data_IF_141556330019
#
_entry.id   IF_141556330019
#
_cell.length_a   1.000
_cell.length_b   1.000
_cell.length_c   1.000
_cell.angle_alpha   90.00
_cell.angle_beta   90.00
_cell.angle_gamma   90.00
#
_symmetry.space_group_name_H-M   'P 1'
#
loop_
_entity.id
_entity.type
_entity.pdbx_description
1 polymer ?
#
# COMPACT_ATOMS: atom_id res chain seq x y z
N UNK A 1 21.32 15.78 11.36
CA UNK A 1 20.81 15.68 9.76
C UNK A 1 22.00 16.22 8.60
N UNK A 2 22.92 16.80 9.45
CA UNK A 2 23.98 18.05 8.15
C UNK A 2 25.42 16.93 8.22
N UNK A 3 24.71 15.41 8.50
CA UNK A 3 25.91 14.65 8.08
C UNK A 3 25.70 14.18 6.74
N UNK A 4 24.60 13.81 6.55
CA UNK A 4 24.41 12.75 5.53
C UNK A 4 24.08 14.37 4.28
N UNK A 5 24.76 13.88 3.27
CA UNK A 5 24.88 15.09 1.90
C UNK A 5 24.31 14.00 0.70
N UNK A 6 22.67 13.70 0.80
CA UNK A 6 21.84 13.24 -0.42
C UNK A 6 22.81 13.92 -1.68
N UNK A 7 23.21 12.58 -2.85
CA UNK A 7 23.91 13.14 -4.20
C UNK A 7 23.29 12.57 -4.87
N UNK A 8 22.23 12.80 -6.10
CA UNK A 8 22.01 11.84 -7.10
C UNK A 8 22.98 11.21 -7.71
N UNK A 9 23.05 10.00 -8.06
CA UNK A 9 24.04 9.06 -8.85
C UNK A 9 23.42 9.06 -10.21
N UNK A 10 24.73 9.53 -11.07
CA UNK A 10 24.45 9.58 -12.20
C UNK A 10 25.05 8.16 -13.42
N UNK A 11 25.77 7.98 -12.88
CA UNK A 11 26.29 6.44 -13.03
C UNK A 11 26.98 5.02 -11.89
N UNK A 12 27.30 4.22 -12.21
CA UNK A 12 26.93 3.28 -11.31
C UNK A 12 27.97 2.91 -10.15
N UNK A 13 29.48 3.73 -11.20
CA UNK A 13 30.92 4.43 -10.48
C UNK A 13 30.45 5.01 -9.11
N UNK A 14 29.52 6.33 -9.93
CA UNK A 14 29.38 7.32 -8.72
C UNK A 14 28.33 6.65 -7.09
N UNK A 15 27.53 5.61 -7.64
CA UNK A 15 26.83 4.87 -6.62
C UNK A 15 27.94 4.13 -6.07
N UNK A 16 28.90 3.21 -6.26
CA UNK A 16 29.78 2.32 -5.73
C UNK A 16 30.40 3.19 -4.90
N UNK A 17 31.22 4.63 -4.95
CA UNK A 17 31.89 5.73 -4.13
C UNK A 17 31.39 6.09 -2.80
N UNK A 18 29.79 6.05 -3.20
CA UNK A 18 29.20 6.71 -1.19
C UNK A 18 28.78 5.38 -0.24
N UNK A 19 29.30 6.12 0.58
CA UNK A 19 29.29 5.61 2.10
C UNK A 19 27.88 4.96 2.03
N UNK A 20 27.10 5.37 2.03
CA UNK A 20 25.16 5.25 2.14
C UNK A 20 25.01 5.09 0.02
N UNK A 21 24.18 4.26 0.05
CA UNK A 21 23.22 3.81 -1.12
C UNK A 21 21.49 3.50 -0.93
N UNK A 22 21.16 4.42 -1.47
CA UNK A 22 19.73 4.56 -1.64
C UNK A 22 18.77 4.39 -2.46
N UNK A 23 18.52 3.27 -2.99
CA UNK A 23 17.42 2.55 -4.02
C UNK A 23 16.38 3.11 -4.22
N UNK A 24 15.63 2.76 -5.40
CA UNK A 24 14.29 3.55 -5.30
C UNK A 24 13.02 2.29 -4.85
N UNK A 25 11.97 2.89 -4.46
CA UNK A 25 10.92 2.48 -4.74
C UNK A 25 9.67 1.91 -5.67
N UNK A 26 9.41 0.39 -5.86
CA UNK A 26 10.57 -0.59 -5.76
C UNK A 26 11.69 -0.40 -6.27
N UNK A 27 12.05 -1.71 -5.68
CA UNK A 27 14.10 -1.94 -6.22
C UNK A 27 13.84 -1.96 -7.51
N UNK A 28 13.09 -2.94 -8.40
CA UNK A 28 13.04 -3.19 -9.63
C UNK A 28 11.64 -2.83 -10.05
N UNK A 29 11.76 -2.69 -11.44
CA UNK A 29 10.48 -3.19 -12.72
C UNK A 29 10.56 -4.67 -13.23
N UNK A 30 9.91 -5.29 -12.80
CA UNK A 30 9.67 -6.26 -13.70
C UNK A 30 11.26 -7.22 -13.25
N UNK A 31 11.72 -8.16 -14.17
CA UNK A 31 12.83 -8.79 -14.26
C UNK A 31 14.18 -8.46 -13.65
N UNK A 32 14.65 -7.79 -12.39
CA UNK A 32 15.22 -7.49 -12.11
C UNK A 32 16.02 -6.57 -12.41
N UNK A 33 15.28 -5.99 -13.13
CA UNK A 33 16.00 -4.20 -13.74
C UNK A 33 15.76 -3.21 -12.81
N UNK A 34 16.50 -2.26 -12.60
CA UNK A 34 16.34 -1.16 -11.18
C UNK A 34 15.48 -0.24 -11.77
N UNK A 35 14.47 0.35 -10.70
CA UNK A 35 13.61 1.22 -11.14
C UNK A 35 13.89 2.67 -10.92
N UNK A 36 14.74 2.63 -12.53
CA UNK A 36 15.16 4.33 -12.59
C UNK A 36 14.44 5.31 -13.22
N UNK A 37 14.93 6.13 -14.09
CA UNK A 37 13.93 7.20 -15.11
C UNK A 37 14.59 6.42 -16.26
N UNK A 38 15.67 6.64 -16.10
CA UNK A 38 16.47 6.18 -17.77
C UNK A 38 17.34 4.99 -17.85
N UNK A 39 17.31 4.38 -18.73
CA UNK A 39 18.35 3.33 -18.90
C UNK A 39 17.44 1.74 -18.52
N UNK A 40 18.16 0.47 -18.87
CA UNK A 40 17.43 -0.67 -18.10
C UNK A 40 19.02 -1.10 -17.68
N UNK A 41 19.52 -0.58 -15.92
CA UNK A 41 20.30 -0.96 -15.18
C UNK A 41 20.00 -2.57 -14.74
N UNK A 42 20.67 -3.88 -14.92
CA UNK A 42 20.07 -4.58 -14.23
C UNK A 42 20.53 -4.35 -12.68
N UNK A 43 19.97 -5.09 -11.56
CA UNK A 43 20.39 -5.24 -10.20
C UNK A 43 21.35 -5.67 -9.90
N UNK A 44 22.32 -6.65 -10.54
CA UNK A 44 22.94 -7.40 -10.31
C UNK A 44 24.08 -7.19 -10.91
N UNK A 45 24.05 -6.11 -11.89
CA UNK A 45 25.66 -5.06 -12.83
C UNK A 45 25.70 -4.14 -11.10
N UNK A 46 24.73 -3.40 -10.74
CA UNK A 46 24.64 -2.43 -9.39
C UNK A 46 25.54 -3.22 -8.06
N UNK A 47 25.18 -4.32 -8.06
CA UNK A 47 25.65 -5.02 -6.29
C UNK A 47 27.16 -5.52 -6.83
N UNK A 48 27.47 -5.83 -8.26
CA UNK A 48 28.86 -6.24 -8.49
C UNK A 48 29.21 -5.49 -8.44
N UNK A 49 29.29 -4.01 -8.26
CA UNK A 49 30.18 -2.26 -8.57
C UNK A 49 30.09 -1.74 -6.75
N UNK A 50 29.32 -2.22 -5.82
CA UNK A 50 29.15 -2.19 -4.23
C UNK A 50 30.01 -2.79 -3.61
N UNK A 51 30.63 -2.37 -2.78
CA UNK A 51 31.58 -2.56 -1.62
C UNK A 51 31.00 -3.50 -0.54
N UNK A 52 31.33 -4.46 0.08
CA UNK A 52 30.50 -5.26 1.46
C UNK A 52 31.22 -4.32 1.87
N UNK A 53 30.27 -3.86 3.47
CA UNK A 53 30.38 -2.40 4.53
C UNK A 53 29.88 -1.09 4.00
N UNK A 54 29.64 -1.15 2.49
CA UNK A 54 28.44 -0.08 2.21
C UNK A 54 27.06 -0.08 2.73
N UNK A 55 26.16 0.78 3.22
CA UNK A 55 25.43 0.78 3.67
C UNK A 55 24.45 0.67 2.66
N UNK A 56 23.62 0.10 2.35
CA UNK A 56 22.67 -0.41 1.13
C UNK A 56 21.15 -0.50 1.67
N UNK A 57 20.28 0.76 1.16
CA UNK A 57 18.86 0.74 1.69
C UNK A 57 18.04 0.88 0.43
N UNK A 58 17.27 -0.34 0.31
CA UNK A 58 15.96 -0.20 -0.99
C UNK A 58 14.61 -0.60 -0.30
N UNK A 59 13.71 -0.54 -1.01
CA UNK A 59 12.39 -0.13 -1.03
C UNK A 59 11.94 -1.37 -1.71
N UNK A 60 11.14 -2.17 -1.15
CA UNK A 60 10.34 -3.31 -1.38
C UNK A 60 11.55 -4.57 -1.90
N UNK A 61 12.37 -4.94 -1.55
CA UNK A 61 13.36 -5.91 -1.72
C UNK A 61 12.77 -7.41 -2.37
N UNK A 62 12.99 -8.00 -3.33
CA UNK A 62 12.22 -9.23 -3.11
C UNK A 62 13.16 -10.23 -3.02
N UNK A 63 12.97 -11.68 -2.39
CA UNK A 63 13.68 -12.63 -1.68
C UNK A 63 15.00 -12.99 -2.70
N UNK A 64 14.57 -12.65 -4.07
CA UNK A 64 15.69 -13.57 -5.38
C UNK A 64 17.10 -12.20 -5.02
N UNK A 65 16.92 -11.13 -4.85
CA UNK A 65 17.52 -9.56 -4.87
C UNK A 65 18.24 -9.56 -3.87
N UNK A 66 17.36 -10.24 -2.32
CA UNK A 66 18.56 -10.11 -1.23
C UNK A 66 19.32 -11.13 -1.51
N UNK A 67 19.29 -12.57 -2.06
CA UNK A 67 19.69 -13.72 -1.76
C UNK A 67 20.99 -13.03 -3.55
N UNK A 68 20.81 -12.32 -4.25
CA UNK A 68 21.53 -12.03 -5.74
C UNK A 68 22.88 -10.54 -4.35
N UNK A 69 22.12 -10.23 -3.45
CA UNK A 69 23.14 -9.18 -2.81
C UNK A 69 23.90 -9.67 -1.65
N UNK A 70 23.40 -11.06 -0.75
CA UNK A 70 24.38 -11.67 0.10
C UNK A 70 25.09 -12.41 -0.15
N UNK A 71 24.97 -12.91 -1.72
CA UNK A 71 26.22 -13.76 -2.67
C UNK A 71 27.32 -13.11 -2.71
N UNK A 72 26.94 -11.58 -2.66
CA UNK A 72 28.48 -10.85 -2.88
C UNK A 72 28.56 -10.17 -2.05
N UNK A 73 28.58 -10.40 -0.53
CA UNK A 73 28.83 -10.05 0.63
C UNK A 73 28.19 -8.83 1.42
N UNK A 74 26.96 -8.23 0.13
CA UNK A 74 26.37 -7.18 0.57
C UNK A 74 25.33 -7.15 1.75
N UNK A 75 24.69 -6.52 2.36
CA UNK A 75 23.93 -6.02 3.19
C UNK A 75 22.46 -5.26 2.54
N UNK A 76 21.31 -5.57 1.88
CA UNK A 76 20.25 -4.68 1.50
C UNK A 76 19.35 -4.38 2.54
N UNK A 77 19.45 -2.93 3.37
CA UNK A 77 17.65 -3.37 3.98
C UNK A 77 16.98 -2.64 3.94
N UNK A 78 15.69 -3.46 3.95
CA UNK A 78 14.32 -2.78 2.94
C UNK A 78 13.69 -1.89 3.99
N UNK A 79 13.52 -0.32 3.97
CA UNK A 79 13.17 0.53 4.54
C UNK A 79 11.50 0.68 4.13
N UNK A 80 11.11 -0.26 3.21
CA UNK A 80 9.77 0.09 3.18
C UNK A 80 8.64 -1.25 3.89
N UNK A 81 10.09 -2.15 4.92
CA UNK A 81 9.09 -3.08 5.75
C UNK A 81 9.64 -2.02 7.25
N UNK A 82 9.40 -1.02 7.18
CA UNK A 82 9.27 -0.32 8.35
C UNK A 82 7.33 0.21 8.70
N UNK A 83 7.68 0.26 9.83
CA UNK A 83 5.79 0.65 10.32
C UNK A 83 5.50 1.72 10.37
N UNK A 84 6.46 2.70 10.51
CA UNK A 84 6.57 4.35 10.28
C UNK A 84 5.96 4.68 8.68
N UNK A 85 6.73 3.90 7.56
CA UNK A 85 6.09 4.24 6.32
C UNK A 85 5.30 3.47 5.88
N UNK A 86 4.97 2.11 6.86
CA UNK A 86 3.75 1.68 5.88
C UNK A 86 2.44 2.80 6.53
N UNK A 87 2.14 2.91 7.49
CA UNK A 87 1.24 3.84 8.19
C UNK A 87 1.26 5.22 7.53
N UNK A 88 2.28 5.74 6.78
CA UNK A 88 2.44 6.98 6.31
C UNK A 88 1.47 6.81 5.11
N UNK A 89 1.74 5.63 4.08
CA UNK A 89 0.98 4.74 3.29
C UNK A 89 0.16 4.28 3.32
N UNK A 90 -0.41 3.98 4.01
CA UNK A 90 -1.91 3.81 4.48
C UNK A 90 -2.59 5.11 4.98
N UNK A 91 -2.10 6.30 5.00
CA UNK A 91 -2.65 6.91 5.36
C UNK A 91 -3.35 7.97 3.81
N UNK A 92 -2.34 8.01 3.09
CA UNK A 92 -2.56 8.48 1.83
C UNK A 92 -3.06 7.29 0.98
N UNK A 93 -2.82 6.38 1.24
CA UNK A 93 -4.09 5.30 0.46
C UNK A 93 -5.41 5.39 0.82
N UNK A 94 -5.36 5.96 1.88
CA UNK A 94 -7.41 6.04 2.66
C UNK A 94 -7.85 7.23 2.09
N UNK A 95 -6.57 8.44 2.10
CA UNK A 95 -7.02 9.74 0.98
C UNK A 95 -7.07 9.60 -0.23
N UNK A 96 -6.74 9.04 -0.83
CA UNK A 96 -6.83 8.34 -2.41
C UNK A 96 -8.05 7.85 -2.84
N UNK A 97 -8.61 6.47 -1.29
CA UNK A 97 -9.39 6.06 -1.98
C UNK A 97 -10.79 7.19 -1.44
N UNK A 98 -10.36 7.80 -1.00
CA UNK A 98 -12.16 8.97 -0.40
C UNK A 98 -12.11 9.51 -1.91
N UNK A 99 -11.03 10.13 -2.19
CA UNK A 99 -11.05 10.89 -3.54
C UNK A 99 -11.51 10.49 -4.45
N UNK A 100 -10.83 8.94 -4.73
CA UNK A 100 -11.42 8.30 -6.42
C UNK A 100 -12.91 7.90 -6.20
N UNK A 101 -13.73 7.64 -4.46
CA UNK A 101 -14.86 7.65 -4.03
C UNK A 101 -15.87 8.53 -4.50
N UNK A 102 -15.50 10.09 -4.37
CA UNK A 102 -15.95 10.86 -4.63
C UNK A 102 -16.12 11.40 -5.96
N UNK A 103 -14.72 11.18 -6.91
CA UNK A 103 -14.79 11.00 -8.21
C UNK A 103 -15.76 10.20 -8.84
N UNK A 104 -15.82 9.16 -8.76
CA UNK A 104 -16.81 8.16 -8.90
C UNK A 104 -18.42 7.76 -8.64
N UNK A 105 -18.89 8.29 -7.64
CA UNK A 105 -20.08 8.16 -6.85
C UNK A 105 -20.72 9.56 -7.69
N UNK A 106 -21.97 9.26 -8.01
CA UNK A 106 -22.64 10.39 -8.40
C UNK A 106 -23.68 10.50 -7.01
N UNK A 107 -22.66 10.82 -6.13
CA UNK A 107 -23.80 11.36 -4.71
C UNK A 107 -22.74 11.21 -3.58
N UNK A 108 -23.07 11.93 -2.62
CA UNK A 108 -22.31 12.45 -1.48
C UNK A 108 -22.06 11.09 -0.43
N UNK A 109 -20.82 11.17 0.19
CA UNK A 109 -20.48 10.19 1.26
C UNK A 109 -21.81 10.27 2.68
N UNK A 110 -21.81 11.38 2.63
CA UNK A 110 -22.88 11.77 3.85
C UNK A 110 -24.35 10.60 3.40
N UNK A 111 -24.23 9.97 4.78
CA UNK A 111 -25.28 9.34 4.56
C UNK A 111 -24.89 8.02 4.19
N UNK A 112 -24.46 7.65 3.18
CA UNK A 112 -23.83 6.53 2.66
C UNK A 112 -23.58 5.34 3.60
N UNK A 113 -24.12 4.40 2.88
CA UNK A 113 -23.46 2.89 3.85
C UNK A 113 -22.47 2.46 2.98
N UNK A 114 -20.85 2.41 3.83
CA UNK A 114 -20.05 2.32 3.07
C UNK A 114 -19.17 0.63 3.85
N UNK A 115 -19.13 -0.20 3.16
CA UNK A 115 -18.38 -1.77 3.68
C UNK A 115 -16.86 -1.20 3.38
N UNK A 116 -15.93 -1.65 4.60
CA UNK A 116 -14.71 -1.71 4.42
C UNK A 116 -14.42 -3.50 4.82
N UNK A 117 -13.66 -3.42 4.13
CA UNK A 117 -13.34 -5.16 4.24
C UNK A 117 -11.82 -4.54 4.70
N UNK A 118 -11.74 -5.62 5.84
CA UNK A 118 -10.43 -5.72 6.71
C UNK A 118 -10.33 -4.37 7.47
N UNK A 119 -9.29 -4.73 8.64
CA UNK A 119 -9.10 -3.54 9.59
C UNK A 119 -7.53 -3.77 10.18
N UNK A 120 -7.11 -3.22 9.28
CA UNK A 120 -5.90 -3.19 8.64
C UNK A 120 -5.49 -1.67 9.26
N UNK A 121 -4.13 -1.48 8.68
CA UNK A 121 -3.86 -0.06 8.79
C UNK A 121 -4.57 1.31 7.57
N UNK A 122 -4.95 0.48 6.33
CA UNK A 122 -5.65 1.28 5.67
C UNK A 122 -7.15 1.28 5.85
N UNK A 123 -7.56 0.01 6.70
CA UNK A 123 -8.83 -0.38 6.44
C UNK A 123 -9.41 1.10 8.05
N UNK A 124 -8.46 0.90 8.79
CA UNK A 124 -8.42 1.45 10.12
C UNK A 124 -8.72 3.22 9.54
N UNK A 125 -7.49 3.60 9.01
CA UNK A 125 -7.67 5.06 8.42
C UNK A 125 -8.81 5.57 7.34
N UNK A 126 -9.44 4.43 6.85
CA UNK A 126 -9.95 4.61 5.66
C UNK A 126 -11.59 4.79 6.09
N UNK A 127 -11.97 4.14 7.10
CA UNK A 127 -13.18 3.87 8.04
C UNK A 127 -13.07 4.99 8.68
N UNK A 128 -11.98 5.88 9.49
CA UNK A 128 -11.79 6.55 10.13
C UNK A 128 -12.56 8.32 8.97
N UNK A 129 -11.76 8.40 7.77
CA UNK A 129 -12.04 9.20 6.74
C UNK A 129 -13.42 9.19 6.55
N UNK A 130 -13.72 8.25 6.26
CA UNK A 130 -15.56 7.66 5.45
C UNK A 130 -16.73 8.34 6.73
N UNK A 131 -16.40 7.87 7.99
CA UNK A 131 -16.99 8.33 9.11
C UNK A 131 -16.88 9.74 9.55
N UNK A 132 -15.74 10.19 9.31
CA UNK A 132 -15.48 12.18 9.41
C UNK A 132 -16.45 12.95 8.35
N UNK A 133 -16.56 11.90 7.31
CA UNK A 133 -17.38 12.60 6.06
C UNK A 133 -18.82 12.52 5.75
N UNK A 134 -19.76 11.50 7.73
CA UNK A 134 -20.48 11.52 7.80
C UNK A 134 -21.44 9.94 6.72
N UNK A 135 -20.58 9.11 6.55
CA UNK A 135 -20.91 8.04 5.90
C UNK A 135 -21.23 7.18 7.41
N UNK A 136 -22.56 5.82 7.15
CA UNK A 136 -22.22 4.84 7.97
C UNK A 136 -21.17 3.86 7.62
N UNK A 137 -20.56 3.39 8.45
CA UNK A 137 -19.38 2.88 8.40
C UNK A 137 -19.53 1.49 8.76
N UNK A 138 -19.40 0.13 8.01
CA UNK A 138 -19.02 -1.09 8.67
C UNK A 138 -18.14 -1.67 7.90
N UNK A 139 -17.28 -1.82 8.74
CA UNK A 139 -16.03 -2.58 9.21
C UNK A 139 -15.89 -4.34 9.17
N UNK A 140 -15.40 -4.93 8.49
CA UNK A 140 -15.09 -6.34 8.75
C UNK A 140 -13.64 -6.61 9.24
N UNK A 141 -13.51 -7.63 10.53
CA UNK A 141 -12.50 -8.52 10.64
C UNK A 141 -12.42 -9.77 11.20
N UNK A 142 -11.44 -10.70 10.99
CA UNK A 142 -11.55 -12.21 11.46
C UNK A 142 -11.48 -12.14 13.01
N UNK A 143 -10.84 -11.52 13.75
CA UNK A 143 -10.31 -11.52 15.02
C UNK A 143 -10.86 -10.70 15.69
N UNK A 144 -12.15 -11.44 17.40
CA UNK A 144 -12.57 -10.44 18.25
C UNK A 144 -12.36 -9.47 18.41
N UNK A 145 -10.77 -9.41 19.30
CA UNK A 145 -10.16 -8.22 19.29
C UNK A 145 -10.08 -6.65 18.36
N UNK A 146 -10.01 -7.10 17.00
CA UNK A 146 -10.51 -6.14 15.57
C UNK A 146 -11.94 -5.75 15.70
N UNK A 147 -12.97 -6.28 16.02
CA UNK A 147 -14.34 -6.60 16.24
C UNK A 147 -14.75 -5.62 17.69
N UNK A 148 -13.73 -6.03 18.67
CA UNK A 148 -13.85 -5.00 19.31
C UNK A 148 -13.61 -3.73 18.83
N UNK A 149 -12.66 -3.15 18.46
CA UNK A 149 -12.16 -1.65 17.77
C UNK A 149 -12.73 -1.11 17.33
N UNK A 150 -13.20 -2.09 16.16
CA UNK A 150 -14.26 -1.79 15.31
C UNK A 150 -15.75 -0.82 15.91
N UNK A 151 -16.06 -1.11 16.87
CA UNK A 151 -16.96 -0.97 17.59
C UNK A 151 -16.70 0.36 18.74
N UNK A 152 -15.77 0.51 19.16
CA UNK A 152 -14.95 1.20 19.89
C UNK A 152 -15.26 2.33 19.50
N UNK A 153 -14.43 2.43 17.97
CA UNK A 153 -14.75 3.67 17.18
C UNK A 153 -16.15 4.24 16.55
N UNK A 154 -16.79 3.37 16.73
CA UNK A 154 -18.69 3.57 16.88
C UNK A 154 -18.88 3.38 15.50
N UNK A 155 -18.22 2.76 15.00
CA UNK A 155 -18.08 1.54 13.18
C UNK A 155 -19.47 0.46 13.60
N UNK A 156 -19.94 -0.01 12.92
CA UNK A 156 -21.08 -1.47 13.09
C UNK A 156 -19.67 -2.60 12.25
N UNK A 157 -19.69 -3.48 12.97
CA UNK A 157 -18.70 -4.66 13.30
C UNK A 157 -19.25 -5.68 12.63
N UNK A 158 -18.55 -6.40 11.64
CA UNK A 158 -18.94 -7.55 10.74
C UNK A 158 -17.87 -8.42 10.48
N UNK A 159 -18.14 -9.89 11.38
CA UNK A 159 -16.81 -10.91 10.84
C UNK A 159 -16.80 -10.65 9.48
N UNK A 160 -15.71 -11.12 8.84
CA UNK A 160 -15.02 -11.07 7.32
C UNK A 160 -15.95 -12.43 6.80
N UNK A 161 -15.87 -13.78 7.32
CA UNK A 161 -16.88 -15.17 7.29
C UNK A 161 -18.57 -14.66 7.00
N UNK A 162 -18.76 -13.82 7.45
CA UNK A 162 -20.35 -13.78 7.61
C UNK A 162 -21.19 -12.40 6.70
N UNK A 163 -20.47 -12.27 5.25
CA UNK A 163 -21.32 -11.41 4.97
C UNK A 163 -22.50 -11.69 3.61
N UNK A 164 -22.51 -12.92 3.96
CA UNK A 164 -24.05 -13.31 2.88
C UNK A 164 -25.09 -12.76 3.68
N UNK A 165 -25.94 -12.31 2.85
CA UNK A 165 -27.22 -11.64 3.15
C UNK A 165 -26.91 -10.34 3.97
N UNK A 166 -25.37 -9.92 3.91
CA UNK A 166 -25.42 -8.81 4.62
C UNK A 166 -25.48 -7.52 3.29
N UNK A 167 -25.21 -7.14 1.96
CA UNK A 167 -24.24 -6.78 0.96
C UNK A 167 -25.13 -5.49 0.37
N UNK A 168 -26.82 -6.07 0.52
CA UNK A 168 -27.99 -5.58 -0.10
C UNK A 168 -27.85 -3.65 0.08
N UNK A 169 -27.33 -3.30 1.25
CA UNK A 169 -27.47 -1.64 1.51
C UNK A 169 -26.16 -1.29 1.42
N UNK A 170 -25.19 -1.71 1.10
CA UNK A 170 -24.02 -1.05 0.48
C UNK A 170 -23.92 -0.08 -0.93
N UNK A 171 -23.76 1.46 -0.71
CA UNK A 171 -23.33 2.07 -1.94
C UNK A 171 -21.95 2.13 -2.20
N UNK A 172 -20.98 1.75 -1.98
CA UNK A 172 -19.48 1.94 -1.73
C UNK A 172 -19.02 0.27 -1.02
N UNK A 173 -17.95 -0.35 -1.69
CA UNK A 173 -17.59 -1.51 -1.13
C UNK A 173 -15.73 -0.96 -1.28
N UNK A 174 -14.93 -1.00 -0.33
CA UNK A 174 -13.52 -1.13 0.03
C UNK A 174 -12.63 -1.77 0.26
N UNK A 175 -11.90 -3.09 -0.49
CA UNK A 175 -10.98 -4.05 -0.08
C UNK A 175 -10.03 -3.77 0.05
N UNK A 176 -9.48 -3.86 1.52
CA UNK A 176 -8.09 -3.58 1.78
C UNK A 176 -7.42 -5.23 2.20
N UNK A 177 -8.10 -6.07 2.36
CA UNK A 177 -7.54 -7.33 2.30
C UNK A 177 -6.78 -8.17 1.27
N UNK A 178 -5.42 -8.33 1.28
CA UNK A 178 -4.68 -9.05 -0.04
C UNK A 178 -5.29 -10.70 -0.29
N UNK A 179 -6.02 -11.26 0.21
CA UNK A 179 -7.01 -12.54 -0.36
C UNK A 179 -8.17 -12.44 -0.83
N UNK A 180 -8.56 -13.41 -1.72
CA UNK A 180 -9.89 -13.42 -1.67
C UNK A 180 -11.17 -13.66 -0.91
N UNK A 181 -11.64 -12.57 -0.97
CA UNK A 181 -12.92 -12.10 0.57
C UNK A 181 -13.92 -11.74 -0.51
N UNK A 182 -14.30 -11.23 -1.49
CA UNK A 182 -15.81 -11.00 -1.92
C UNK A 182 -15.62 -11.89 -3.66
N UNK A 183 -16.57 -12.52 -4.05
CA UNK A 183 -16.23 -13.28 -5.50
C UNK A 183 -18.07 -14.14 -5.34
N UNK A 184 -17.73 -14.08 -6.64
CA UNK A 184 -19.41 -14.95 -7.05
C UNK A 184 -20.53 -14.51 -6.55
N UNK A 185 -21.40 -15.55 -6.04
CA UNK A 185 -22.38 -14.92 -5.19
C UNK A 185 -22.89 -13.99 -4.36
N UNK A 186 -21.17 -14.05 -3.63
CA UNK A 186 -21.55 -12.24 -2.57
C UNK A 186 -21.91 -11.28 -3.77
N UNK A 187 -21.12 -11.41 -5.05
CA UNK A 187 -21.10 -9.73 -5.75
C UNK A 187 -22.83 -9.89 -6.40
N UNK A 188 -23.08 -10.60 -6.50
CA UNK A 188 -24.48 -10.46 -6.81
C UNK A 188 -25.64 -10.06 -5.86
N UNK A 189 -25.04 -10.10 -4.59
CA UNK A 189 -25.70 -9.45 -3.52
C UNK A 189 -25.71 -7.63 -3.55
N UNK A 190 -24.52 -7.59 -4.10
CA UNK A 190 -24.73 -5.61 -3.85
C UNK A 190 -25.63 -4.69 -5.19
N UNK A 191 -25.87 -3.58 -5.01
CA UNK A 191 -26.60 -3.11 -5.66
C UNK A 191 -25.46 -3.08 -6.98
N UNK A 192 -26.75 -2.71 -8.05
CA UNK A 192 -26.10 -2.59 -9.42
C UNK A 192 -25.13 -1.41 -9.53
N UNK A 193 -25.67 -0.03 -7.97
CA UNK A 193 -24.82 0.62 -8.65
C UNK A 193 -23.72 0.84 -6.99
N UNK A 194 -23.38 0.13 -6.71
CA UNK A 194 -22.77 0.06 -5.78
C UNK A 194 -21.03 -0.07 -6.18
N UNK A 195 -20.11 0.97 -5.93
CA UNK A 195 -18.92 1.29 -6.19
C UNK A 195 -17.76 0.53 -5.34
N UNK A 196 -17.29 -0.73 -6.12
CA UNK A 196 -16.19 -1.71 -5.96
C UNK A 196 -14.77 -1.18 -6.16
N UNK A 197 -14.12 -1.18 -4.86
CA UNK A 197 -12.76 -0.47 -5.00
C UNK A 197 -12.15 -1.65 -4.04
N UNK A 198 -11.00 -1.86 -4.53
CA UNK A 198 -9.51 -3.02 -4.58
C UNK A 198 -8.40 -1.97 -3.93
N UNK A 199 -7.94 -2.26 -2.73
CA UNK A 199 -6.85 -1.22 -2.43
C UNK A 199 -5.87 -2.25 -1.96
N UNK A 200 -5.97 -3.45 -2.15
CA UNK A 200 -5.42 -4.54 -1.73
C UNK A 200 -4.29 -4.82 -2.63
N UNK A 201 -2.98 -4.92 -2.22
CA UNK A 201 -1.28 -5.47 -2.99
C UNK A 201 -1.73 -6.70 -4.07
N UNK A 202 -2.71 -7.61 -3.37
CA UNK A 202 -3.30 -8.75 -4.30
C UNK A 202 -4.62 -8.62 -4.07
N UNK A 203 -5.45 -8.74 -5.59
CA UNK A 203 -6.72 -8.58 -5.81
C UNK A 203 -7.79 -9.45 -4.46
N UNK A 204 -8.36 -9.12 -4.11
CA UNK A 204 -9.57 -9.67 -2.82
C UNK A 204 -10.75 -9.70 -3.67
N UNK A 205 -11.76 -8.91 -4.79
CA UNK A 205 -12.16 -8.51 -5.52
C UNK A 205 -12.51 -9.43 -6.44
N UNK A 206 -13.05 -10.52 -6.83
CA UNK A 206 -13.24 -11.53 -7.95
C UNK A 206 -14.02 -10.65 -9.06
N UNK A 207 -13.71 -9.79 -9.62
CA UNK A 207 -14.39 -9.96 -10.87
C UNK A 207 -14.91 -11.03 -11.99
N UNK A 208 -16.18 -11.07 -11.96
CA UNK A 208 -16.95 -11.45 -13.03
C UNK A 208 -16.95 -11.16 -14.73
N UNK A 209 -16.94 -11.56 -15.50
CA UNK A 209 -17.08 -10.82 -16.56
C UNK A 209 -18.17 -10.15 -17.20
N UNK A 210 -19.32 -10.63 -16.32
CA UNK A 210 -20.47 -9.60 -16.53
C UNK A 210 -21.12 -9.28 -14.87
N UNK A 211 -19.69 -9.47 -14.30
CA UNK A 211 -20.09 -8.73 -13.21
C UNK A 211 -19.91 -7.01 -12.89
N UNK A 212 -20.24 -6.94 -11.81
CA UNK A 212 -20.29 -5.54 -11.60
C UNK A 212 -18.92 -4.74 -11.64
N UNK A 213 -18.28 -3.69 -12.47
CA UNK A 213 -16.64 -2.90 -13.01
C UNK A 213 -16.18 -2.99 -11.09
N UNK A 214 -14.57 -3.49 -11.33
CA UNK A 214 -13.79 -3.43 -9.54
C UNK A 214 -12.93 -2.77 -10.04
N UNK A 215 -12.74 -1.31 -9.32
CA UNK A 215 -11.49 -0.49 -9.81
C UNK A 215 -10.58 -0.97 -8.52
N UNK A 216 -9.88 -1.58 -9.15
CA UNK A 216 -8.35 -1.99 -8.50
C UNK A 216 -7.60 -0.63 -8.16
N UNK A 217 -7.50 0.08 -7.07
CA UNK A 217 -7.03 1.24 -7.17
C UNK A 217 -5.47 1.10 -6.28
N UNK A 218 -4.61 0.92 -7.19
CA UNK A 218 -3.04 0.71 -6.56
C UNK A 218 -2.31 1.82 -6.52
N UNK A 219 -1.05 1.92 -5.92
CA UNK A 219 -0.24 2.51 -6.04
C UNK A 219 -1.10 4.16 -5.72
N UNK A 220 -1.82 4.16 -5.01
CA UNK A 220 -2.44 5.79 -5.00
C UNK A 220 -1.86 6.72 -4.09
N UNK A 221 -0.56 6.49 -3.77
CA UNK A 221 -0.05 7.32 -2.37
C UNK A 221 1.32 7.69 -3.57
N UNK A 222 1.78 7.37 -4.38
CA UNK A 222 2.71 7.94 -5.81
C UNK A 222 1.48 8.22 -6.63
N UNK A 223 0.47 8.11 -6.45
CA UNK A 223 -0.48 9.21 -7.89
C UNK A 223 -0.81 10.35 -7.79
N UNK A 224 -1.82 10.21 -6.55
CA UNK A 224 -2.12 11.37 -5.44
C UNK A 224 -1.81 11.58 -4.80
N UNK A 225 -0.51 12.02 -4.30
CA UNK A 225 0.35 12.00 -3.11
C UNK A 225 1.84 12.12 -3.25
N UNK A 226 2.18 12.62 -4.41
CA UNK A 226 3.73 11.69 -4.45
C UNK A 226 4.77 12.58 -3.79
N UNK A 227 4.81 13.97 -3.58
CA UNK A 227 5.19 14.54 -2.19
C UNK A 227 5.05 13.87 -0.88
N UNK A 228 3.95 13.73 -0.46
CA UNK A 228 3.93 12.96 1.18
C UNK A 228 4.50 11.64 1.03
N UNK A 229 4.31 10.95 0.13
CA UNK A 229 4.85 9.74 -0.66
C UNK A 229 6.65 9.48 -0.47
N UNK A 230 7.16 10.69 -0.87
CA UNK A 230 8.48 10.52 -1.27
C UNK A 230 8.53 11.51 0.27
N UNK A 231 8.22 12.22 0.73
CA UNK A 231 8.39 12.58 2.40
C UNK A 231 8.62 11.70 3.76
N UNK A 232 7.90 10.77 3.08
CA UNK A 232 7.65 9.56 4.51
C UNK A 232 8.58 8.18 3.80
N UNK A 233 9.07 8.21 2.72
CA UNK A 233 10.18 7.55 2.31
C UNK A 233 11.72 8.08 2.60
N UNK A 234 11.70 9.02 2.87
CA UNK A 234 13.02 9.88 2.87
C UNK A 234 13.16 9.97 4.76
N UNK A 235 11.40 10.58 5.52
CA UNK A 235 11.83 10.20 7.10
C UNK A 235 12.29 8.41 7.52
N UNK A 236 11.80 7.74 7.01
CA UNK A 236 11.28 6.44 6.96
C UNK A 236 13.45 6.11 6.73
N UNK A 237 13.97 6.68 5.80
CA UNK A 237 15.96 6.39 5.53
C UNK A 237 16.55 6.93 6.74
N UNK A 238 15.87 8.07 6.98
CA UNK A 238 16.67 8.62 8.37
C UNK A 238 16.65 8.42 9.21
N UNK A 239 15.67 7.78 9.79
CA UNK A 239 15.09 7.01 10.96
C UNK A 239 16.58 5.94 11.10
N UNK A 240 16.17 4.86 9.78
CA UNK A 240 17.01 4.02 9.75
C UNK A 240 18.58 4.55 9.89
N UNK A 241 19.12 5.30 9.33
CA UNK A 241 20.35 6.20 9.91
C UNK A 241 20.92 6.76 10.96
N UNK A 242 19.52 6.90 11.63
CA UNK A 242 20.33 7.34 13.59
C UNK A 242 19.80 6.39 14.01
N UNK A 243 19.36 5.28 13.65
CA UNK A 243 19.09 3.95 14.69
C UNK A 243 20.79 3.61 15.15
N UNK A 244 21.69 4.36 15.31
CA UNK A 244 22.85 3.94 15.03
C UNK A 244 23.58 4.23 16.64
#
# INVERSE_FOLDING_TARGET
LDRWKPVGADTLDHAASADVVILPLPLCRGDGVLNCEEGAVPTADLFRRLQPGQRILAGQVRPQQRREAEALGLTVEDYFLREELAVANAAATAEGAVQTAMERLDRTLLGLDCLVLGFGRIGKLLSCRLHGLGARVTATARRPEDLAWIRAYGYRALETGKLDGCLGAFGAVFNTVPFPVLGGPLLAQLPPDCLLMDLASVRGIEAAEDGPEVLWARSLPGRLSPRSAAAAVRDAVYYILLEE
#
